data_IF_363625821465
#
_entry.id   IF_363625821465
#
_cell.length_a   1.000
_cell.length_b   1.000
_cell.length_c   1.000
_cell.angle_alpha   90.00
_cell.angle_beta   90.00
_cell.angle_gamma   90.00
#
_symmetry.space_group_name_H-M   'P 1'
#
loop_
_entity.id
_entity.type
_entity.pdbx_description
1 polymer ?
#
# COMPACT_ATOMS: atom_id res chain seq x y z
N UNK A 1 26.52 -4.55 -31.27
CA UNK A 1 25.52 -3.50 -30.63
C UNK A 1 25.84 -2.04 -30.68
N UNK A 2 24.84 -1.48 -31.29
CA UNK A 2 25.23 -0.16 -31.41
C UNK A 2 24.80 0.85 -30.09
N UNK A 3 25.44 2.00 -30.46
CA UNK A 3 25.70 2.97 -28.84
C UNK A 3 24.37 3.65 -28.53
N UNK A 4 23.26 3.63 -29.45
CA UNK A 4 22.23 3.69 -29.10
C UNK A 4 21.14 2.79 -28.04
N UNK A 5 21.31 1.82 -28.25
CA UNK A 5 20.83 0.09 -27.53
C UNK A 5 21.28 -0.07 -26.46
N UNK A 6 23.23 0.42 -25.80
CA UNK A 6 23.83 0.47 -24.75
C UNK A 6 23.44 1.56 -23.98
N UNK A 7 23.24 2.95 -24.47
CA UNK A 7 22.73 3.83 -23.77
C UNK A 7 21.12 4.13 -23.28
N UNK A 8 19.96 3.35 -23.78
CA UNK A 8 19.21 2.82 -23.42
C UNK A 8 18.68 1.73 -22.44
N UNK A 9 20.09 1.01 -22.69
CA UNK A 9 19.69 -0.25 -21.38
C UNK A 9 20.39 0.49 -19.93
N UNK A 10 21.71 1.61 -19.99
CA UNK A 10 22.11 2.33 -19.18
C UNK A 10 20.76 3.17 -18.18
N UNK A 11 20.48 3.38 -19.00
CA UNK A 11 19.30 4.77 -18.65
C UNK A 11 17.91 3.93 -17.97
N UNK A 12 17.65 2.75 -18.36
CA UNK A 12 16.90 1.25 -17.71
C UNK A 12 17.54 1.23 -16.68
N UNK A 13 18.49 1.03 -16.56
CA UNK A 13 19.33 0.47 -15.23
C UNK A 13 19.16 1.80 -14.25
N UNK A 14 19.16 3.03 -14.66
CA UNK A 14 19.64 3.93 -13.95
C UNK A 14 18.17 4.33 -13.20
N UNK A 15 16.55 3.80 -14.15
CA UNK A 15 15.41 4.51 -13.66
C UNK A 15 14.91 2.96 -12.53
N UNK A 16 15.42 1.64 -12.96
CA UNK A 16 15.37 0.52 -12.17
C UNK A 16 16.01 0.99 -10.60
N UNK A 17 17.11 1.50 -10.65
CA UNK A 17 17.70 2.00 -9.53
C UNK A 17 16.87 2.69 -8.32
N UNK A 18 16.19 3.81 -9.25
CA UNK A 18 15.67 4.86 -8.13
C UNK A 18 13.96 4.16 -8.11
N UNK A 19 13.76 3.30 -8.75
CA UNK A 19 12.24 2.78 -8.12
C UNK A 19 12.56 1.56 -7.16
N UNK A 20 14.01 0.66 -7.08
CA UNK A 20 13.96 0.48 -5.62
C UNK A 20 14.47 1.07 -4.41
N UNK A 21 14.84 2.29 -4.51
CA UNK A 21 15.46 3.06 -3.88
C UNK A 21 13.68 3.78 -3.08
N UNK A 22 12.92 4.10 -3.90
CA UNK A 22 11.11 4.28 -3.99
C UNK A 22 10.91 2.98 -2.90
N UNK A 23 10.89 1.84 -3.29
CA UNK A 23 10.83 0.98 -2.41
C UNK A 23 11.07 0.60 -1.15
N UNK A 24 12.30 1.48 -0.90
CA UNK A 24 13.17 1.30 0.16
C UNK A 24 11.98 2.35 1.11
N UNK A 25 11.70 3.20 0.91
CA UNK A 25 11.23 3.95 1.06
C UNK A 25 9.55 3.93 1.61
N UNK A 26 8.97 3.02 0.77
CA UNK A 26 7.67 2.47 1.10
C UNK A 26 7.57 1.45 1.99
N UNK A 27 8.72 0.70 1.95
CA UNK A 27 9.05 -0.41 2.97
C UNK A 27 9.23 0.39 4.72
N UNK A 28 9.58 1.22 4.73
CA UNK A 28 9.41 2.41 5.91
C UNK A 28 8.02 2.76 5.81
N UNK A 29 7.74 2.82 5.23
CA UNK A 29 6.15 3.27 5.53
C UNK A 29 5.04 2.43 5.66
N UNK A 30 5.77 1.21 4.90
CA UNK A 30 4.06 -0.23 5.60
C UNK A 30 5.04 -0.42 6.93
N UNK A 31 5.86 -0.53 7.33
CA UNK A 31 6.29 -0.51 8.36
C UNK A 31 5.95 0.10 9.82
N UNK A 32 5.48 1.39 9.93
CA UNK A 32 5.11 2.34 10.44
C UNK A 32 3.40 1.68 10.27
N UNK A 33 2.96 1.87 9.31
CA UNK A 33 1.36 1.71 9.07
C UNK A 33 1.23 0.57 9.74
N UNK A 34 2.02 -0.23 9.32
CA UNK A 34 1.64 -1.91 10.37
C UNK A 34 1.76 -1.78 11.56
N UNK A 35 2.93 -1.06 12.04
CA UNK A 35 2.77 -0.91 13.92
C UNK A 35 1.75 0.05 14.36
N UNK A 36 1.29 0.95 13.32
CA UNK A 36 -0.18 1.59 13.75
C UNK A 36 -1.60 0.40 13.69
N UNK A 37 -1.38 -0.14 13.02
CA UNK A 37 -2.53 -1.52 12.45
C UNK A 37 -2.69 -2.57 13.67
N UNK A 38 -1.41 -2.86 14.63
CA UNK A 38 -1.55 -3.64 15.26
C UNK A 38 -1.77 -3.12 16.85
N UNK A 39 -1.78 -1.39 17.29
CA UNK A 39 -2.48 -0.75 18.08
C UNK A 39 -3.78 -0.82 17.74
N UNK A 40 -4.26 -0.41 16.75
CA UNK A 40 -5.96 -0.90 15.97
C UNK A 40 -6.13 -2.39 16.29
N UNK A 41 -5.91 -3.15 16.41
CA UNK A 41 -6.18 -4.50 16.49
C UNK A 41 -6.41 -5.06 18.03
N UNK A 42 -5.21 -4.19 18.94
CA UNK A 42 -5.48 -4.53 20.29
C UNK A 42 -7.08 -3.70 20.80
N UNK A 43 -7.52 -2.54 20.31
CA UNK A 43 -8.66 -1.94 20.57
C UNK A 43 -9.66 -2.30 20.01
N UNK A 44 -9.60 -3.20 19.16
CA UNK A 44 -10.75 -4.80 18.75
C UNK A 44 -11.16 -5.43 19.94
N UNK A 45 -12.40 -5.72 20.28
CA UNK A 45 -13.33 -6.80 21.18
C UNK A 45 -13.39 -7.89 20.72
N UNK A 46 -14.06 -7.63 19.52
CA UNK A 46 -14.82 -8.74 18.59
C UNK A 46 -14.10 -9.00 17.20
N UNK A 47 -13.99 -10.62 16.80
CA UNK A 47 -13.36 -10.62 15.57
C UNK A 47 -14.22 -10.13 14.17
N UNK A 48 -15.09 -9.77 14.37
CA UNK A 48 -15.98 -8.83 13.45
C UNK A 48 -16.27 -7.76 13.09
N UNK A 49 -15.23 -6.81 14.19
CA UNK A 49 -14.80 -5.64 14.00
C UNK A 49 -13.67 -5.36 13.19
N UNK A 50 -13.08 -6.12 12.23
CA UNK A 50 -11.35 -6.34 11.78
C UNK A 50 -12.32 -5.95 10.56
N UNK A 51 -13.11 -6.05 10.11
CA UNK A 51 -13.84 -5.73 8.80
C UNK A 51 -14.77 -4.94 9.22
N UNK A 52 -14.22 -3.30 8.49
CA UNK A 52 -15.51 -2.65 8.37
C UNK A 52 -15.42 -1.71 7.55
N UNK A 53 -16.68 -2.27 6.70
CA UNK A 53 -17.20 -1.54 5.12
C UNK A 53 -17.16 -0.36 5.40
N UNK A 54 -17.57 0.57 6.56
CA UNK A 54 -17.84 2.01 6.10
C UNK A 54 -16.86 2.45 6.06
N UNK A 55 -15.41 2.07 6.82
CA UNK A 55 -14.01 2.24 6.82
C UNK A 55 -13.65 2.12 5.12
N UNK A 56 -13.90 1.24 4.73
CA UNK A 56 -13.32 0.92 3.85
C UNK A 56 -13.84 2.00 2.66
N UNK A 57 -15.16 2.12 2.53
CA UNK A 57 -15.63 3.04 1.62
C UNK A 57 -14.77 4.28 1.67
N UNK A 58 -14.97 4.69 2.91
CA UNK A 58 -14.26 6.08 3.13
C UNK A 58 -13.00 6.37 2.73
N UNK A 59 -12.06 5.24 2.74
CA UNK A 59 -10.40 4.99 2.75
C UNK A 59 -10.46 5.70 1.02
N UNK A 60 -11.08 4.53 0.36
CA UNK A 60 -11.22 3.90 -1.12
C UNK A 60 -11.69 5.70 -1.59
N UNK A 61 -12.38 6.12 -1.58
CA UNK A 61 -13.35 7.18 -1.91
C UNK A 61 -12.07 8.06 -1.71
N UNK A 62 -11.65 8.37 -0.51
CA UNK A 62 -10.64 9.66 -0.26
C UNK A 62 -9.40 9.49 -1.14
N UNK A 63 -9.13 8.70 -1.07
CA UNK A 63 -7.56 7.70 -2.22
C UNK A 63 -7.96 7.97 -3.86
N UNK A 64 -9.00 7.90 -3.93
CA UNK A 64 -9.61 8.01 -5.05
C UNK A 64 -9.32 9.45 -5.69
N UNK A 65 -10.02 10.43 -4.64
CA UNK A 65 -10.22 11.76 -4.80
C UNK A 65 -8.68 12.67 -4.92
N UNK A 66 -7.81 12.07 -3.75
CA UNK A 66 -6.46 12.14 -3.96
C UNK A 66 -5.97 12.04 -5.07
N UNK A 67 -5.79 11.32 -5.46
CA UNK A 67 -5.06 10.81 -6.47
C UNK A 67 -5.36 11.15 -7.76
N UNK A 68 -6.38 11.92 -7.85
CA UNK A 68 -6.70 12.50 -8.81
C UNK A 68 -6.60 14.39 -8.63
N UNK A 69 -6.48 14.53 -7.77
CA UNK A 69 -5.84 15.93 -7.55
C UNK A 69 -4.73 15.90 -7.63
N UNK A 70 -3.32 15.06 -7.42
CA UNK A 70 -2.40 15.05 -7.63
C UNK A 70 -1.64 14.10 -8.64
N UNK A 71 -2.63 14.25 -9.66
CA UNK A 71 -2.68 13.57 -11.28
C UNK A 71 -1.51 12.17 -11.21
N UNK A 72 -2.23 11.69 -10.36
CA UNK A 72 -1.95 10.06 -9.92
C UNK A 72 -3.21 9.20 -10.81
N UNK A 73 -2.91 8.29 -11.65
CA UNK A 73 -4.03 7.33 -12.44
C UNK A 73 -4.75 6.59 -11.11
N UNK A 74 -5.79 6.78 -10.69
CA UNK A 74 -6.62 6.50 -9.34
C UNK A 74 -6.85 4.50 -10.00
N UNK A 75 -6.95 4.05 -11.21
CA UNK A 75 -6.66 2.54 -11.40
C UNK A 75 -5.62 2.38 -10.88
N UNK A 76 -4.37 2.71 -10.44
CA UNK A 76 -3.18 2.14 -9.80
C UNK A 76 -3.50 2.00 -8.49
N UNK A 77 -3.82 3.20 -8.05
CA UNK A 77 -4.01 3.27 -6.36
C UNK A 77 -5.20 2.71 -5.84
N UNK A 78 -6.46 2.23 -6.22
CA UNK A 78 -7.48 2.00 -6.03
C UNK A 78 -7.05 0.00 -5.92
N UNK A 79 -6.05 -0.46 -7.10
CA UNK A 79 -5.82 -2.00 -6.86
C UNK A 79 -4.50 -1.87 -5.74
N UNK A 80 -3.81 -0.97 -5.49
CA UNK A 80 -2.95 -1.17 -4.34
C UNK A 80 -3.64 -0.89 -3.02
N UNK A 81 -4.46 -0.14 -2.91
CA UNK A 81 -5.10 0.57 -1.38
C UNK A 81 -5.66 -0.82 -1.12
N UNK A 82 -6.88 -1.32 -2.69
CA UNK A 82 -7.83 -2.94 -1.93
C UNK A 82 -7.08 -3.60 -1.62
N UNK A 83 -5.73 -4.05 -2.21
CA UNK A 83 -4.71 -5.05 -1.89
C UNK A 83 -4.20 -4.89 -0.56
N UNK A 84 -3.82 -3.54 -0.23
CA UNK A 84 -3.08 -3.18 1.17
C UNK A 84 -4.42 -4.10 2.54
N UNK A 85 -5.79 -2.99 2.15
CA UNK A 85 -6.83 -3.23 2.94
C UNK A 85 -6.83 -4.94 3.30
N UNK A 86 -6.94 -5.65 2.11
CA UNK A 86 -7.16 -6.97 2.16
C UNK A 86 -6.23 -7.94 3.00
N UNK A 87 -4.61 -7.32 2.43
CA UNK A 87 -3.63 -8.13 3.61
C UNK A 87 -3.60 -7.82 4.78
N UNK A 88 -3.91 -6.66 4.99
CA UNK A 88 -4.14 -6.43 6.66
C UNK A 88 -5.11 -6.55 7.71
N UNK A 89 -5.68 -6.82 6.64
CA UNK A 89 -7.47 -7.70 7.42
C UNK A 89 -7.15 -8.99 7.56
N UNK A 90 -6.39 -9.68 6.45
CA UNK A 90 -6.17 -10.89 6.53
C UNK A 90 -5.23 -11.23 7.93
N UNK A 91 -3.99 -9.87 7.96
CA UNK A 91 -2.91 -9.89 9.46
C UNK A 91 -3.75 -9.41 10.49
N UNK A 92 -5.25 -9.32 10.71
CA UNK A 92 -5.57 -8.77 12.22
C UNK A 92 -6.40 -9.85 12.23
N UNK A 93 -7.00 -11.26 11.22
CA UNK A 93 -7.67 -11.98 11.33
C UNK A 93 -6.03 -13.27 11.94
N UNK A 94 -5.76 -13.31 11.37
CA UNK A 94 -4.46 -13.88 12.18
C UNK A 94 -3.43 -13.89 13.26
N UNK A 95 -4.01 -12.69 14.02
CA UNK A 95 -3.29 -12.11 14.97
C UNK A 95 -4.36 -11.56 16.20
N UNK A 96 -5.47 -11.85 15.51
CA UNK A 96 -6.40 -11.80 16.76
C UNK A 96 -6.36 -13.12 18.03
N UNK A 97 -6.32 -12.16 19.14
CA UNK A 97 -6.21 -13.01 20.10
C UNK A 97 -7.30 -13.03 21.35
N UNK A 98 -8.36 -12.22 21.17
CA UNK A 98 -9.37 -12.33 22.24
C UNK A 98 -10.85 -12.87 21.59
N UNK A 99 -11.24 -13.41 22.61
CA UNK A 99 -12.62 -14.45 22.57
C UNK A 99 -13.59 -13.66 21.70
#
# INVERSE_FOLDING_TARGET
>A
MNKCRLLKKKKLNKLRNELDSLDNTLLKIIKKRTAIVKQVLKLKDYKYQIVDKKRIKIILNRIKKKSIKNKIDPKITNHIWKNMIKSYIDYERRNFKKK
#
